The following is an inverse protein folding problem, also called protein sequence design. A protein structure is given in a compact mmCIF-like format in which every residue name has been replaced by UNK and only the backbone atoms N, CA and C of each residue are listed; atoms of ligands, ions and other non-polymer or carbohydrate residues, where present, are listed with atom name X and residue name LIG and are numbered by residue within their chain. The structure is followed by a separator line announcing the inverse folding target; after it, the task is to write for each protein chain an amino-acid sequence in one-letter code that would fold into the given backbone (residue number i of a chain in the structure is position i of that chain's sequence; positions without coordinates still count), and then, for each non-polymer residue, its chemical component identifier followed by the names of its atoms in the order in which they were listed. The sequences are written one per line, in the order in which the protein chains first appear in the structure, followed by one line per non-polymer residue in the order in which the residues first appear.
data_IF_509989959904
#
_entry.id   IF_509989959904
#
_cell.length_a   1.000
_cell.length_b   1.000
_cell.length_c   1.000
_cell.angle_alpha   90.00
_cell.angle_beta   90.00
_cell.angle_gamma   90.00
#
_symmetry.space_group_name_H-M   'P 1'
#
loop_
_entity.id
_entity.type
_entity.pdbx_description
1 polymer ?
#
# COMPACT_ATOMS: atom_id res chain seq x y z
N UNK A 1 16.05 -1.24 -1.75
CA UNK A 1 14.45 -2.10 -1.77
C UNK A 1 13.81 -1.19 -0.89
N UNK A 2 12.30 -1.38 -1.00
CA UNK A 2 11.39 -0.91 0.00
C UNK A 2 10.98 -1.27 0.60
N UNK A 3 10.34 -0.85 1.59
CA UNK A 3 9.81 -2.13 2.88
C UNK A 3 8.28 -1.61 2.81
N UNK A 4 7.11 -3.17 3.16
CA UNK A 4 6.15 -3.07 3.79
C UNK A 4 5.88 -3.66 4.57
N UNK A 5 4.96 -3.17 5.30
CA UNK A 5 4.40 -3.40 6.54
C UNK A 5 2.67 -3.40 6.82
N UNK A 6 1.76 -4.35 7.19
CA UNK A 6 0.33 -3.90 7.66
C UNK A 6 0.06 -5.42 8.81
N UNK A 7 -1.36 -4.82 9.02
CA UNK A 7 -2.14 -5.66 10.09
C UNK A 7 -3.32 -5.69 9.97
N UNK A 8 -4.31 -6.28 10.49
CA UNK A 8 -5.54 -6.97 9.92
C UNK A 8 -5.86 -7.52 11.98
N UNK A 9 -7.12 -6.95 12.36
CA UNK A 9 -7.66 -7.84 13.77
C UNK A 9 -7.20 -7.24 14.83
N UNK A 10 -6.52 -6.07 14.87
CA UNK A 10 -5.37 -5.49 16.44
C UNK A 10 -5.63 -4.47 16.55
N UNK A 11 -6.02 -3.63 17.42
CA UNK A 11 -5.96 -2.35 17.67
C UNK A 11 -4.01 -1.65 17.45
N UNK A 12 -4.25 -0.56 17.27
CA UNK A 12 -2.87 0.09 17.58
C UNK A 12 -2.06 -0.15 16.54
N UNK A 13 -2.88 -0.54 14.99
CA UNK A 13 -2.45 -0.78 13.70
C UNK A 13 -0.65 0.48 13.40
N UNK A 14 -1.19 1.52 13.45
CA UNK A 14 0.06 2.55 13.32
C UNK A 14 0.53 2.04 14.16
N UNK A 15 0.94 2.04 15.59
CA UNK A 15 2.59 1.74 16.13
C UNK A 15 2.97 0.40 15.47
N UNK A 16 1.78 -0.42 15.74
CA UNK A 16 3.05 -1.74 14.69
C UNK A 16 3.45 -1.58 13.67
N UNK A 17 2.88 -0.71 12.71
CA UNK A 17 3.12 -0.30 10.93
C UNK A 17 4.06 0.36 11.65
N UNK A 18 4.23 1.44 12.32
CA UNK A 18 5.76 2.59 12.09
C UNK A 18 6.44 1.60 13.00
N UNK A 19 6.27 0.98 13.91
CA UNK A 19 7.79 0.14 14.62
C UNK A 19 8.15 -0.87 13.66
N UNK A 20 7.46 -1.41 12.75
CA UNK A 20 7.97 -2.48 11.71
C UNK A 20 8.88 -1.53 10.11
N UNK A 21 7.97 -0.23 10.11
CA UNK A 21 8.50 0.27 9.00
C UNK A 21 10.34 0.66 9.27
N UNK A 22 10.23 1.34 10.75
CA UNK A 22 11.05 1.66 11.56
C UNK A 22 12.49 1.03 11.55
N UNK A 23 11.95 -0.74 11.42
CA UNK A 23 13.21 -1.62 11.45
C UNK A 23 13.30 -1.99 9.99
N UNK A 24 12.77 -1.48 9.02
CA UNK A 24 12.82 -1.79 7.74
C UNK A 24 13.52 -0.15 6.74
N UNK A 25 13.89 0.71 7.47
CA UNK A 25 14.33 1.98 7.30
C UNK A 25 15.72 1.82 6.45
N UNK A 26 16.32 0.66 6.47
CA UNK A 26 17.77 0.46 5.94
C UNK A 26 17.48 -0.11 5.02
N UNK A 27 16.17 -0.22 4.21
CA UNK A 27 16.07 -0.54 2.64
C UNK A 27 15.72 0.66 1.83
N UNK A 28 15.03 1.28 2.79
CA UNK A 28 14.77 3.11 1.97
C UNK A 28 13.86 3.89 2.93
N UNK A 29 14.46 5.44 2.22
CA UNK A 29 14.27 6.48 3.43
C UNK A 29 13.93 7.55 2.66
N UNK A 30 13.82 7.59 1.62
CA UNK A 30 12.83 9.19 0.26
C UNK A 30 11.49 9.45 0.76
N UNK A 31 10.87 8.26 1.45
CA UNK A 31 9.72 9.20 2.11
C UNK A 31 8.94 7.59 2.86
N UNK A 32 8.23 8.08 3.14
CA UNK A 32 7.58 6.74 4.19
C UNK A 32 5.74 7.38 4.26
N UNK A 33 4.90 6.79 4.38
CA UNK A 33 3.42 6.58 4.55
C UNK A 33 2.86 5.47 5.00
N UNK A 34 2.03 5.77 5.41
CA UNK A 34 0.56 4.46 6.47
C UNK A 34 -0.70 5.09 6.02
N UNK A 35 -1.53 4.21 6.14
CA UNK A 35 -3.04 3.78 6.18
C UNK A 35 -3.34 3.29 7.33
N UNK A 36 -4.02 3.60 8.52
CA UNK A 36 -5.10 3.02 9.22
C UNK A 36 -6.40 3.19 9.17
N UNK A 37 -7.13 2.17 9.85
CA UNK A 37 -8.51 2.34 9.27
C UNK A 37 -9.08 1.30 10.81
N UNK A 38 -10.40 1.67 10.79
CA UNK A 38 -11.44 0.85 11.61
C UNK A 38 -13.23 1.30 10.77
N UNK A 39 -14.18 0.84 11.73
CA UNK A 39 -15.21 0.69 11.26
C UNK A 39 -15.86 2.25 10.95
N UNK A 40 -15.30 3.33 11.96
CA UNK A 40 -16.04 4.35 12.05
C UNK A 40 -14.80 5.69 11.24
N UNK A 41 -13.46 4.96 11.37
CA UNK A 41 -12.29 6.28 10.56
C UNK A 41 -11.29 5.58 10.14
N UNK A 42 -10.76 6.78 9.03
CA UNK A 42 -9.20 6.07 8.13
C UNK A 42 -8.41 7.32 8.92
N UNK A 43 -7.18 7.15 8.40
CA UNK A 43 -6.28 7.83 8.29
C UNK A 43 -5.33 7.48 7.05
N UNK A 44 -5.31 8.32 6.47
CA UNK A 44 -3.69 8.79 5.07
C UNK A 44 -3.02 9.40 5.50
N UNK A 45 -1.83 8.94 6.34
CA UNK A 45 -0.35 10.38 6.23
C UNK A 45 1.02 9.44 5.89
N UNK A 46 1.44 10.85 4.80
CA UNK A 46 2.48 10.69 4.35
C UNK A 46 3.78 11.47 4.98
N UNK A 47 5.11 11.21 4.32
CA UNK A 47 5.83 11.78 4.99
C UNK A 47 7.16 11.79 3.74
N UNK A 48 7.90 13.33 3.40
CA UNK A 48 8.92 12.87 2.48
C UNK A 48 10.22 12.81 3.86
N UNK A 49 11.59 11.82 3.28
CA UNK A 49 12.14 11.60 3.99
C UNK A 49 12.28 10.42 4.84
N UNK A 50 12.89 10.38 6.02
CA UNK A 50 12.86 9.26 6.82
C UNK A 50 12.00 8.91 7.62
N UNK A 51 11.37 7.56 8.77
CA UNK A 51 11.10 7.30 9.25
C UNK A 51 10.43 8.10 10.67
N UNK A 52 10.90 9.26 10.45
CA UNK A 52 10.85 9.99 11.65
C UNK A 52 9.96 11.08 11.32
N UNK A 53 9.83 11.54 10.31
CA UNK A 53 9.33 12.68 9.65
C UNK A 53 7.64 12.28 9.37
N UNK A 54 7.49 10.60 9.44
CA UNK A 54 6.03 9.81 9.52
C UNK A 54 5.90 10.20 11.00
N UNK A 55 6.77 9.43 12.02
CA UNK A 55 5.63 9.64 13.34
C UNK A 55 5.41 10.54 13.95
N UNK A 56 6.72 12.04 13.78
CA UNK A 56 6.14 13.41 13.64
C UNK A 56 4.99 13.73 13.56
N UNK A 57 4.24 13.42 12.31
CA UNK A 57 2.76 13.62 11.50
C UNK A 57 1.97 12.38 12.61
N UNK A 58 2.17 11.50 13.02
CA UNK A 58 0.91 10.42 13.65
C UNK A 58 0.59 11.38 14.64
N UNK A 59 -0.53 11.74 14.99
CA UNK A 59 -1.01 12.25 16.34
C UNK A 59 -1.90 10.93 17.18
N UNK A 60 -1.63 11.02 18.41
CA UNK A 60 -2.80 10.22 19.45
C UNK A 60 -4.33 9.58 18.49
N UNK A 61 -4.99 10.35 17.62
CA UNK A 61 -5.95 10.25 17.01
C UNK A 61 -5.99 9.06 15.64
N UNK A 62 -4.70 9.05 15.82
CA UNK A 62 -4.44 8.21 14.38
C UNK A 62 -4.86 6.63 15.05
N UNK A 63 -5.74 6.13 15.01
CA UNK A 63 -6.15 4.67 15.58
C UNK A 63 -6.40 3.65 14.51
N UNK A 64 -6.45 2.46 14.11
CA UNK A 64 -6.98 1.51 13.41
C UNK A 64 -6.76 0.34 14.05
N UNK A 65 -7.74 -1.14 13.56
CA UNK A 65 -7.91 -2.07 13.55
C UNK A 65 -7.13 -3.00 12.67
N UNK A 66 -7.25 -2.41 11.16
CA UNK A 66 -6.26 -2.72 9.91
C UNK A 66 -5.53 -1.30 9.46
N UNK A 67 -4.17 -1.94 8.69
CA UNK A 67 -3.78 -1.09 7.97
C UNK A 67 -2.70 -1.30 7.30
N UNK A 68 -1.79 -0.69 6.50
CA UNK A 68 -0.87 -0.69 5.82
C UNK A 68 0.21 0.40 5.92
N UNK A 69 1.65 -0.05 5.37
CA UNK A 69 2.77 1.24 6.06
C UNK A 69 4.10 0.81 4.63
N UNK A 70 4.53 1.67 4.40
CA UNK A 70 5.93 1.76 3.13
C UNK A 70 6.46 2.24 3.42
N UNK A 71 7.99 2.22 3.55
CA UNK A 71 9.13 2.64 2.83
C UNK A 71 10.01 2.73 2.02
N UNK A 72 10.08 3.93 1.27
CA UNK A 72 10.18 4.58 -0.57
C UNK A 72 11.31 4.63 -0.21
N UNK A 73 12.05 3.82 -1.48
CA UNK A 73 13.30 3.70 -2.37
C UNK A 73 12.60 4.15 -3.91
N UNK A 74 12.94 5.91 -4.29
CA UNK A 74 12.30 6.25 -5.18
C UNK A 74 13.01 5.57 -6.69
N UNK A 75 12.09 4.79 -7.54
CA UNK A 75 12.29 4.30 -9.30
C UNK A 75 11.57 5.38 -10.42
N UNK A 76 10.58 5.29 -9.87
CA UNK A 76 9.41 6.42 -10.60
C UNK A 76 9.45 7.63 -10.02
N UNK A 77 9.39 8.70 -10.54
CA UNK A 77 9.04 10.23 -10.08
C UNK A 77 9.65 10.36 -8.42
N UNK A 78 10.09 11.39 -8.74
CA UNK A 78 10.98 11.73 -7.60
C UNK A 78 10.72 12.34 -5.92
N UNK A 79 11.62 11.46 -5.28
CA UNK A 79 10.99 11.61 -3.76
C UNK A 79 10.40 12.91 -3.29
N UNK A 80 8.93 12.83 -2.67
CA UNK A 80 8.09 13.88 -2.43
C UNK A 80 6.75 13.17 -1.21
N UNK A 81 5.94 14.04 -0.92
CA UNK A 81 4.66 13.50 -0.22
C UNK A 81 3.76 12.92 -0.91
N UNK A 82 3.92 13.28 -2.09
CA UNK A 82 2.77 12.63 -3.27
C UNK A 82 2.88 11.21 -4.00
N UNK A 83 4.25 11.66 -4.41
CA UNK A 83 4.60 10.13 -4.99
C UNK A 83 4.93 8.89 -3.65
N UNK A 84 4.83 9.12 -2.65
CA UNK A 84 4.90 8.21 -1.58
C UNK A 84 3.93 7.67 -0.84
N UNK A 85 3.65 6.17 -0.75
CA UNK A 85 3.22 4.95 -0.70
C UNK A 85 2.66 5.43 0.99
N UNK A 86 1.29 4.83 0.70
CA UNK A 86 0.14 4.10 0.43
C UNK A 86 -0.43 5.36 -0.73
N UNK A 87 -0.40 4.53 -2.28
CA UNK A 87 -1.67 5.15 -3.17
C UNK A 87 -2.86 4.81 -3.17
N UNK A 88 -3.86 5.86 -2.79
CA UNK A 88 -5.77 5.76 -3.14
C UNK A 88 -5.66 5.55 -4.75
N UNK A 89 -7.03 4.93 -5.09
CA UNK A 89 -7.75 5.11 -6.39
C UNK A 89 -8.39 6.41 -6.43
N UNK A 90 -8.98 6.50 -7.94
CA UNK A 90 -9.35 7.85 -8.24
C UNK A 90 -10.51 8.22 -7.02
N UNK A 91 -11.60 7.20 -7.02
CA UNK A 91 -12.42 6.95 -6.19
C UNK A 91 -12.47 7.15 -4.66
N UNK A 92 -11.25 6.70 -4.18
CA UNK A 92 -10.47 6.85 -2.76
C UNK A 92 -10.75 6.44 -1.69
N UNK A 93 -11.45 4.98 -2.19
CA UNK A 93 -12.06 3.49 -2.29
C UNK A 93 -10.73 2.36 -1.83
N UNK A 94 -10.00 2.34 -2.61
CA UNK A 94 -8.88 1.58 -2.55
C UNK A 94 -7.62 2.48 -1.98
N UNK A 95 -6.66 1.59 -1.33
CA UNK A 95 -5.46 2.07 -1.11
C UNK A 95 -4.41 0.98 -0.96
N UNK A 96 -3.39 1.28 -1.53
CA UNK A 96 -2.36 0.17 -2.31
C UNK A 96 -1.12 0.93 -1.38
N UNK A 97 -0.34 -0.32 -1.27
CA UNK A 97 1.27 -0.03 -1.13
C UNK A 97 2.12 -1.30 -1.93
N UNK A 98 2.83 -1.08 -2.60
CA UNK A 98 3.99 -1.90 -3.46
C UNK A 98 5.28 -1.83 -3.24
N UNK A 99 6.10 -2.80 -3.61
CA UNK A 99 7.85 -3.11 -3.78
C UNK A 99 7.58 -3.88 -5.26
N UNK A 100 8.40 -2.92 -5.78
CA UNK A 100 8.86 -3.61 -7.18
C UNK A 100 8.78 -2.57 -8.79
N UNK A 101 8.74 -2.89 -9.56
CA UNK A 101 8.52 -2.19 -10.75
C UNK A 101 7.77 -3.12 -11.44
N UNK A 102 6.90 -2.05 -11.89
CA UNK A 102 5.79 -2.12 -12.62
C UNK A 102 6.07 -2.16 -14.50
N UNK A 103 6.47 -3.15 -15.50
CA UNK A 103 7.52 -2.84 -16.53
C UNK A 103 6.16 -2.43 -17.68
N UNK A 104 5.01 -2.47 -17.90
CA UNK A 104 3.71 -2.32 -18.24
C UNK A 104 3.19 -1.28 -18.02
N UNK A 105 3.74 -0.62 -17.57
CA UNK A 105 2.81 0.98 -16.74
C UNK A 105 2.43 2.07 -17.47
N UNK A 106 3.17 2.03 -18.68
CA UNK A 106 2.75 2.95 -19.98
C UNK A 106 1.69 2.56 -20.60
N UNK A 107 1.46 0.88 -20.95
CA UNK A 107 0.53 0.09 -21.45
C UNK A 107 -0.69 0.10 -20.67
N UNK A 108 -0.72 0.30 -19.48
CA UNK A 108 -1.62 -0.42 -18.85
C UNK A 108 -2.63 1.36 -18.50
N UNK A 109 -1.64 2.46 -18.12
CA UNK A 109 -2.06 3.82 -17.94
C UNK A 109 -3.12 3.88 -19.32
N UNK A 110 -2.66 3.65 -21.15
CA UNK A 110 -3.09 4.51 -21.55
C UNK A 110 -4.09 3.74 -22.37
N UNK A 111 -4.31 2.50 -21.61
CA UNK A 111 -5.74 1.40 -21.91
C UNK A 111 -6.62 1.30 -20.88
N UNK A 112 -6.25 1.86 -19.97
CA UNK A 112 -7.11 1.61 -18.67
C UNK A 112 -7.82 2.35 -18.34
N UNK A 113 -6.93 3.83 -18.22
CA UNK A 113 -6.91 4.72 -17.10
C UNK A 113 -6.40 6.10 -17.65
N UNK A 114 -6.36 5.86 -19.17
CA UNK A 114 -6.29 7.48 -19.78
C UNK A 114 -6.44 8.61 -19.25
N UNK A 115 -8.11 8.52 -19.24
CA UNK A 115 -8.98 9.78 -18.47
C UNK A 115 -8.95 9.94 -17.15
N UNK A 116 -8.08 9.14 -16.43
CA UNK A 116 -8.04 9.55 -14.88
C UNK A 116 -6.87 10.72 -14.71
N UNK A 117 -7.36 11.07 -13.23
CA UNK A 117 -6.76 12.32 -12.38
C UNK A 117 -5.82 11.39 -11.83
N UNK A 118 -4.52 11.81 -11.83
CA UNK A 118 -3.74 11.02 -11.14
C UNK A 118 -2.80 12.26 -10.55
N UNK A 119 -2.87 12.23 -8.81
CA UNK A 119 -2.04 12.83 -7.81
C UNK A 119 -0.67 12.55 -7.83
N UNK A 120 -0.02 11.69 -8.18
CA UNK A 120 1.30 11.70 -8.42
C UNK A 120 2.12 11.08 -9.61
N UNK A 121 3.21 10.52 -10.03
CA UNK A 121 3.57 10.09 -10.99
C UNK A 121 4.40 8.49 -10.70
N UNK A 122 3.58 7.66 -9.97
CA UNK A 122 4.29 6.05 -9.53
C UNK A 122 3.52 5.38 -10.61
N UNK A 123 4.31 4.27 -11.18
CA UNK A 123 3.52 3.02 -11.18
C UNK A 123 2.62 2.64 -10.56
N UNK A 124 2.55 2.53 -9.17
CA UNK A 124 1.88 2.34 -8.30
C UNK A 124 0.54 2.67 -8.32
N UNK A 125 0.57 4.02 -8.73
CA UNK A 125 -0.90 4.32 -8.71
C UNK A 125 -1.63 4.36 -9.62
N UNK A 126 -1.51 4.37 -11.01
CA UNK A 126 -1.87 3.15 -12.13
C UNK A 126 -2.88 1.90 -11.78
N UNK A 127 -1.84 0.91 -11.10
CA UNK A 127 -2.49 0.21 -10.42
C UNK A 127 -3.27 0.18 -10.07
N UNK A 128 -3.67 0.94 -8.39
CA UNK A 128 -4.58 1.08 -8.13
C UNK A 128 -6.04 1.93 -8.61
N UNK A 129 -6.04 2.17 -9.26
CA UNK A 129 -6.54 2.72 -10.89
C UNK A 129 -6.94 1.77 -11.57
N UNK A 130 -6.01 1.25 -11.70
CA UNK A 130 -6.76 -0.27 -12.78
C UNK A 130 -7.76 -0.89 -12.04
N UNK A 131 -6.89 -1.28 -10.69
CA UNK A 131 -8.03 -2.26 -9.89
C UNK A 131 -9.58 -1.70 -9.80
N UNK A 132 -9.81 -0.37 -9.13
CA UNK A 132 -10.77 0.11 -9.63
C UNK A 132 -11.89 0.16 -10.83
N UNK A 133 -10.79 0.25 -12.00
CA UNK A 133 -11.89 0.32 -13.24
C UNK A 133 -12.35 -1.33 -13.53
N UNK A 134 -11.46 -2.17 -13.11
CA UNK A 134 -11.87 -3.75 -13.32
C UNK A 134 -13.09 -3.66 -12.22
N UNK A 135 -12.84 -3.42 -10.89
CA UNK A 135 -14.10 -3.20 -9.77
C UNK A 135 -15.42 -2.93 -10.31
N UNK A 136 -14.84 -1.57 -11.08
CA UNK A 136 -16.45 -0.74 -11.85
C UNK A 136 -17.16 -1.56 -12.33
N UNK A 137 -16.46 -2.08 -13.70
CA UNK A 137 -16.58 -2.82 -14.98
C UNK A 137 -17.84 -4.44 -15.04
N UNK A 138 -17.00 -5.01 -13.47
CA UNK A 138 -17.74 -6.23 -13.67
C UNK A 138 -18.80 -6.36 -11.97
N UNK A 139 -18.89 -5.38 -11.62
CA UNK A 139 -19.61 -5.60 -10.21
C UNK A 139 -18.46 -6.66 -9.27
N UNK A 140 -17.42 -6.84 -9.64
CA UNK A 140 -16.40 -7.81 -8.78
C UNK A 140 -16.63 -7.32 -7.58
N UNK A 141 -16.11 -8.56 -6.89
CA UNK A 141 -15.33 -8.17 -5.29
C UNK A 141 -14.13 -7.43 -5.49
N UNK A 142 -13.63 -6.96 -4.43
CA UNK A 142 -12.35 -6.54 -4.80
C UNK A 142 -11.05 -7.79 -5.36
N UNK A 143 -11.58 -8.44 -4.28
CA UNK A 143 -10.66 -10.46 -4.73
C UNK A 143 -10.62 -10.45 -6.18
N UNK A 144 -11.64 -10.20 -6.28
CA UNK A 144 -11.51 -10.84 -8.46
C UNK A 144 -11.33 -9.25 -8.83
N UNK A 145 -11.50 -8.39 -8.81
CA UNK A 145 -10.77 -7.55 -9.38
C UNK A 145 -9.52 -6.92 -9.32
N UNK A 146 -8.88 -7.83 -8.30
CA UNK A 146 -7.01 -7.25 -8.02
C UNK A 146 -6.37 -8.88 -8.72
N UNK A 147 -7.34 -9.90 -8.48
CA UNK A 147 -6.62 -11.02 -9.49
C UNK A 147 -6.54 -10.89 -11.20
N UNK A 148 -7.91 -10.26 -11.67
CA UNK A 148 -7.76 -10.09 -12.87
C UNK A 148 -7.31 -8.59 -13.41
N UNK A 149 -5.92 -7.72 -12.61
CA UNK A 149 -5.41 -6.77 -12.40
C UNK A 149 -3.88 -7.53 -12.63
N UNK A 150 -3.80 -8.29 -11.60
CA UNK A 150 -2.59 -9.02 -11.60
C UNK A 150 -2.40 -9.94 -13.23
N UNK A 151 -3.14 -10.23 -13.77
CA UNK A 151 -2.89 -11.16 -15.36
C UNK A 151 -2.63 -10.06 -16.47
N UNK A 152 -2.80 -8.79 -15.98
CA UNK A 152 -2.56 -8.02 -17.12
C UNK A 152 -0.65 -7.21 -16.32
N UNK A 153 -0.73 -7.63 -15.31
CA UNK A 153 0.63 -6.58 -14.97
C UNK A 153 1.96 -7.55 -15.40
N UNK A 154 2.86 -6.67 -15.75
CA UNK A 154 4.25 -7.55 -16.24
C UNK A 154 5.06 -6.80 -15.16
N UNK A 155 6.23 -7.45 -14.84
CA UNK A 155 7.49 -7.02 -13.88
C UNK A 155 7.65 -7.76 -12.32
N UNK A 156 8.23 -7.13 -11.85
CA UNK A 156 7.91 -7.51 -10.07
C UNK A 156 7.64 -6.72 -8.98
N UNK A 157 6.94 -7.43 -8.13
CA UNK A 157 5.87 -6.53 -7.62
C UNK A 157 5.67 -7.41 -6.19
N UNK A 158 5.60 -6.95 -4.54
CA UNK A 158 4.56 -7.16 -4.06
C UNK A 158 3.87 -6.06 -3.79
N UNK A 159 2.18 -6.22 -3.38
CA UNK A 159 1.21 -5.40 -3.53
C UNK A 159 0.93 -6.09 -1.90
N UNK A 160 0.23 -4.97 -0.91
CA UNK A 160 -1.10 -5.00 -0.38
C UNK A 160 -1.95 -4.17 -0.65
N UNK A 161 -3.50 -4.67 -0.66
CA UNK A 161 -4.22 -3.30 -1.28
C UNK A 161 -5.08 -3.37 0.30
N UNK A 162 -5.71 -2.60 0.45
CA UNK A 162 -6.91 -2.30 1.38
C UNK A 162 -8.07 -1.55 0.59
N UNK A 163 -9.72 -2.24 0.67
CA UNK A 163 -10.75 -1.52 0.07
C UNK A 163 -11.25 -1.08 1.44
N UNK A 164 -11.57 0.10 1.77
CA UNK A 164 -12.08 0.82 2.09
C UNK A 164 -13.74 0.26 3.15
N UNK A 165 -14.16 -0.45 2.02
CA UNK A 165 -15.21 -1.02 2.25
C UNK A 165 -15.69 -2.50 2.94
N UNK A 166 -14.03 -3.23 2.60
CA UNK A 166 -14.05 -4.05 3.58
C UNK A 166 -12.64 -3.89 4.85
N UNK A 167 -13.27 -3.40 5.83
CA UNK A 167 -11.93 -3.04 6.79
C UNK A 167 -11.55 -4.16 7.86
N UNK A 168 -11.71 -5.71 7.50
CA UNK A 168 -11.52 -6.68 7.51
C UNK A 168 -10.54 -7.49 7.13
N UNK A 169 -10.02 -7.13 5.63
CA UNK A 169 -9.43 -8.23 5.01
C UNK A 169 -7.92 -7.09 4.36
N UNK A 170 -6.48 -7.11 4.07
CA UNK A 170 -5.83 -6.95 3.23
C UNK A 170 -5.84 -7.82 2.24
N UNK A 171 -5.64 -7.73 1.06
CA UNK A 171 -5.53 -8.15 -0.06
C UNK A 171 -4.21 -7.94 -0.42
N UNK A 172 -3.60 -9.08 -0.54
CA UNK A 172 -1.89 -9.49 -0.71
C UNK A 172 -1.46 -10.33 -2.17
N UNK A 173 -0.51 -9.73 -2.76
CA UNK A 173 0.10 -10.44 -4.00
C UNK A 173 1.61 -10.19 -4.09
N UNK A 174 2.02 -11.58 -4.98
CA UNK A 174 3.41 -11.26 -4.87
C UNK A 174 3.99 -12.04 -5.87
N UNK A 175 5.19 -11.18 -7.02
CA UNK A 175 5.89 -11.71 -8.39
C UNK A 175 6.89 -11.16 -8.20
N UNK A 176 8.09 -11.92 -7.70
CA UNK A 176 9.50 -12.15 -7.53
C UNK A 176 9.72 -11.55 -6.02
N UNK A 177 9.13 -10.07 -5.91
CA UNK A 177 9.50 -9.59 -4.72
C UNK A 177 9.14 -10.24 -3.34
N UNK A 178 9.61 -10.23 -2.20
CA UNK A 178 9.14 -10.75 -1.42
C UNK A 178 7.93 -10.26 -0.10
N UNK A 179 7.24 -11.12 0.07
CA UNK A 179 6.42 -10.72 1.22
C UNK A 179 5.67 -12.60 1.93
N UNK A 180 5.74 -12.04 3.40
CA UNK A 180 5.43 -13.04 3.92
C UNK A 180 4.06 -12.48 4.80
N UNK A 181 3.54 -13.25 5.38
CA UNK A 181 2.65 -13.75 6.38
C UNK A 181 2.68 -13.96 7.67
N UNK A 182 2.56 -13.07 8.53
CA UNK A 182 2.36 -13.68 10.37
C UNK A 182 1.17 -13.87 10.69
N UNK A 183 1.17 -14.92 11.44
CA UNK A 183 0.00 -15.34 12.38
C UNK A 183 0.37 -14.95 13.64
N UNK A 184 -0.70 -14.03 14.06
CA UNK A 184 -1.07 -14.12 15.51
C UNK A 184 -2.30 -14.72 15.94
N UNK A 185 -2.42 -14.39 17.16
CA UNK A 185 -3.63 -15.07 18.16
C UNK A 185 -4.81 -13.68 17.71
N UNK A 186 -5.67 -13.78 16.87
CA UNK A 186 -6.39 -13.09 16.29
C UNK A 186 -6.32 -11.87 15.55
N UNK A 187 -5.62 -11.95 14.99
CA UNK A 187 -4.56 -10.93 14.22
C UNK A 187 -4.08 -11.60 12.99
N UNK A 188 -3.34 -10.95 12.33
CA UNK A 188 -2.54 -11.24 11.08
C UNK A 188 -1.54 -9.88 10.92
N UNK A 189 -0.58 -10.29 10.30
CA UNK A 189 0.99 -9.12 10.29
C UNK A 189 1.04 -9.57 8.72
N UNK A 190 1.00 -9.15 7.83
CA UNK A 190 2.04 -8.51 6.26
C UNK A 190 3.50 -7.85 6.62
N UNK A 191 4.84 -8.85 6.02
CA UNK A 191 5.51 -7.94 5.85
C UNK A 191 7.05 -8.30 4.85
N UNK A 192 7.46 -7.38 4.12
CA UNK A 192 8.58 -7.87 3.01
C UNK A 192 9.78 -8.50 3.56
N UNK A 193 9.84 -7.99 5.05
CA UNK A 193 11.23 -8.88 5.98
C UNK A 193 11.04 -9.01 7.17
N UNK A 194 11.20 -9.99 7.42
CA UNK A 194 10.84 -10.66 8.92
C UNK A 194 10.88 -9.88 10.41
N UNK A 195 12.57 -9.10 9.67
CA UNK A 195 12.78 -8.27 10.75
C UNK A 195 12.23 -7.25 11.27
N UNK A 196 10.99 -6.74 10.29
CA UNK A 196 10.08 -5.99 10.88
C UNK A 196 8.79 -6.32 11.70
N UNK A 197 8.67 -7.68 12.14
CA UNK A 197 8.13 -8.52 13.35
C UNK A 197 8.81 -8.91 14.18
N UNK A 198 10.14 -9.12 13.79
CA UNK A 198 10.39 -9.95 15.04
C UNK A 198 11.63 -9.18 16.47
#
# INVERSE_FOLDING_TARGET
MCGIVGIVGKSNAEQIILNGLERLEYRGYDSAGLYVADRTSDHLIKAQGRIKNLEAKVTPEVTGTIGIGHTRWATHGIPSERNAHPHTSGNEELVLVHNGVIENFEELHETYVADHHFAGQTDTEIVVHLIEVLKAQSGSTTKEAFKQALTLIRGSYAFALVDKKDPDTIYVAKNKSPLLIGLGDGFNVICSDALAML
#
